data_IF_551092076454
#
_entry.id   IF_551092076454
#
_cell.length_a   1.000
_cell.length_b   1.000
_cell.length_c   1.000
_cell.angle_alpha   90.00
_cell.angle_beta   90.00
_cell.angle_gamma   90.00
#
_symmetry.space_group_name_H-M   'P 1'
#
loop_
_entity.id
_entity.type
_entity.pdbx_description
1 polymer ?
#
# COMPACT_ATOMS: atom_id res chain seq x y z
N UNK A 1 12.40 40.96 -12.77
CA UNK A 1 11.98 40.43 -14.26
C UNK A 1 12.83 39.61 -14.89
N UNK A 2 13.87 40.87 -15.62
CA UNK A 2 15.45 40.65 -16.77
C UNK A 2 15.98 39.31 -15.90
N UNK A 3 16.27 39.19 -14.54
CA UNK A 3 16.94 38.13 -13.59
C UNK A 3 16.04 36.98 -14.13
N UNK A 4 15.16 37.27 -13.48
CA UNK A 4 13.92 35.81 -13.32
C UNK A 4 13.88 35.13 -14.94
N UNK A 5 13.99 36.19 -16.03
CA UNK A 5 13.84 35.49 -17.41
C UNK A 5 15.41 34.78 -17.97
N UNK A 6 16.32 35.38 -17.31
CA UNK A 6 17.73 35.13 -17.62
C UNK A 6 17.87 33.44 -16.98
N UNK A 7 17.16 33.41 -15.62
CA UNK A 7 17.36 32.19 -15.01
C UNK A 7 16.37 31.23 -15.74
N UNK A 8 15.27 31.71 -16.15
CA UNK A 8 14.27 30.61 -16.35
C UNK A 8 14.72 30.03 -17.96
N UNK A 9 15.36 31.05 -18.89
CA UNK A 9 16.51 30.34 -20.29
C UNK A 9 17.82 29.57 -19.67
N UNK A 10 17.95 29.63 -18.34
CA UNK A 10 19.08 28.77 -18.18
C UNK A 10 19.05 27.66 -17.65
N UNK A 11 17.09 27.39 -17.81
CA UNK A 11 16.52 25.95 -17.32
C UNK A 11 16.71 26.13 -15.79
N UNK A 12 16.27 27.28 -14.93
CA UNK A 12 16.14 27.38 -13.14
C UNK A 12 15.07 27.22 -13.70
N UNK A 13 13.79 26.48 -12.67
CA UNK A 13 12.16 26.62 -12.71
C UNK A 13 11.72 26.04 -10.79
N UNK A 14 13.02 26.53 -10.29
CA UNK A 14 12.55 26.58 -8.30
C UNK A 14 12.92 28.14 -8.42
N UNK A 15 12.05 28.83 -7.51
CA UNK A 15 12.72 30.22 -7.13
C UNK A 15 12.54 29.93 -5.66
N UNK A 16 13.10 30.92 -4.61
CA UNK A 16 12.92 30.54 -3.35
C UNK A 16 12.92 31.85 -3.10
N UNK A 17 11.80 32.41 -2.65
CA UNK A 17 11.79 33.97 -2.20
C UNK A 17 12.14 34.17 -0.70
N UNK A 18 13.59 34.77 -0.37
CA UNK A 18 13.77 34.75 0.93
C UNK A 18 13.64 36.41 1.70
N UNK A 19 12.69 36.44 2.59
CA UNK A 19 12.40 37.54 2.86
C UNK A 19 11.12 37.26 4.13
N UNK A 20 10.59 38.76 4.83
CA UNK A 20 10.00 38.62 5.79
C UNK A 20 7.89 38.80 5.51
N UNK A 21 8.19 38.57 4.32
CA UNK A 21 6.69 38.22 3.27
C UNK A 21 7.19 38.44 1.65
N UNK A 22 6.20 37.30 0.89
CA UNK A 22 5.81 37.08 -0.16
C UNK A 22 5.57 38.60 -1.20
N UNK A 23 6.84 39.31 -1.55
CA UNK A 23 6.70 40.32 -2.73
C UNK A 23 7.00 39.91 -4.06
N UNK A 24 7.67 38.97 -4.26
CA UNK A 24 8.28 39.00 -5.64
C UNK A 24 7.61 37.51 -6.24
N UNK A 25 7.08 36.91 -5.53
CA UNK A 25 6.37 35.40 -5.80
C UNK A 25 5.16 35.45 -7.05
N UNK A 26 4.55 36.82 -7.12
CA UNK A 26 3.29 36.91 -8.22
C UNK A 26 4.46 37.84 -9.46
N UNK A 27 5.03 38.76 -8.83
CA UNK A 27 6.09 38.53 -10.47
C UNK A 27 6.91 37.81 -10.63
N UNK A 28 7.34 36.63 -10.20
CA UNK A 28 8.09 35.78 -10.50
C UNK A 28 7.60 34.53 -11.32
N UNK A 29 6.13 34.42 -10.49
CA UNK A 29 5.03 33.45 -11.69
C UNK A 29 4.38 33.99 -12.58
N UNK A 30 4.48 35.20 -13.29
CA UNK A 30 3.89 36.23 -13.99
C UNK A 30 5.00 36.27 -15.22
N UNK A 31 6.47 36.07 -14.54
CA UNK A 31 7.36 36.64 -15.58
C UNK A 31 7.52 35.10 -16.12
N UNK A 32 7.66 33.68 -15.28
CA UNK A 32 7.51 32.61 -15.66
C UNK A 32 6.66 31.94 -16.76
N UNK A 33 5.38 32.44 -16.24
CA UNK A 33 4.34 31.93 -17.84
C UNK A 33 4.29 32.75 -18.68
N UNK A 34 5.19 34.20 -18.96
CA UNK A 34 5.22 34.52 -20.24
C UNK A 34 6.42 33.85 -21.04
N UNK A 35 7.53 33.56 -19.83
CA UNK A 35 8.47 33.17 -20.69
C UNK A 35 8.12 31.37 -21.04
N UNK A 36 6.91 30.28 -20.87
CA UNK A 36 6.48 30.04 -21.43
C UNK A 36 6.70 28.50 -20.59
N UNK A 37 7.12 28.44 -19.28
CA UNK A 37 7.42 28.09 -18.26
C UNK A 37 5.97 28.17 -16.91
N UNK A 38 5.15 28.06 -17.23
CA UNK A 38 3.98 28.28 -15.84
C UNK A 38 4.10 26.92 -15.23
N UNK A 39 4.51 26.29 -15.28
CA UNK A 39 5.22 24.79 -14.22
C UNK A 39 6.21 25.38 -13.11
N UNK A 40 6.47 26.41 -13.28
CA UNK A 40 7.71 26.95 -12.52
C UNK A 40 7.40 27.25 -10.55
N UNK A 41 7.99 26.36 -9.68
CA UNK A 41 8.05 26.28 -9.05
C UNK A 41 8.34 27.30 -7.42
N UNK A 42 7.87 28.37 -7.36
CA UNK A 42 8.09 29.66 -6.44
C UNK A 42 7.49 29.03 -4.91
N UNK A 43 8.85 29.57 -4.10
CA UNK A 43 8.37 29.37 -2.26
C UNK A 43 8.90 30.52 -1.83
N UNK A 44 7.84 30.77 -0.51
CA UNK A 44 8.40 32.06 0.60
C UNK A 44 8.99 31.32 1.60
N UNK A 45 10.13 31.97 1.70
CA UNK A 45 10.42 31.43 3.11
C UNK A 45 9.45 31.98 4.72
N UNK A 46 9.05 33.22 4.76
CA UNK A 46 8.56 33.85 5.29
C UNK A 46 7.18 34.79 5.19
N UNK A 47 5.91 34.81 5.75
CA UNK A 47 5.09 35.62 5.60
C UNK A 47 4.74 36.74 6.63
N UNK A 48 4.05 37.79 6.15
CA UNK A 48 3.81 38.89 7.56
C UNK A 48 2.57 38.38 8.11
N UNK A 49 3.53 38.35 9.72
CA UNK A 49 1.90 38.14 10.61
C UNK A 49 2.01 36.48 10.78
N UNK A 50 3.32 35.85 10.21
CA UNK A 50 3.20 34.58 10.54
C UNK A 50 4.62 34.38 10.45
N UNK A 51 5.84 35.21 10.88
CA UNK A 51 7.15 34.72 10.69
C UNK A 51 7.86 33.61 11.93
N UNK A 52 9.15 33.83 11.84
CA UNK A 52 9.92 32.60 13.21
C UNK A 52 9.84 31.20 12.05
N UNK A 53 10.12 30.78 13.52
CA UNK A 53 11.16 29.10 13.10
C UNK A 53 9.88 28.02 11.95
N UNK A 54 8.89 28.30 13.03
CA UNK A 54 7.78 27.38 12.26
C UNK A 54 7.15 27.56 10.96
N UNK A 55 6.96 28.93 10.47
CA UNK A 55 6.72 28.88 8.68
C UNK A 55 8.22 28.58 8.14
N UNK A 56 9.18 29.23 8.51
CA UNK A 56 10.19 29.03 8.05
C UNK A 56 10.35 26.88 8.12
N UNK A 57 10.10 26.30 8.68
CA UNK A 57 10.41 24.66 8.80
C UNK A 57 8.73 24.33 7.80
N UNK A 58 7.92 25.63 7.81
CA UNK A 58 6.89 25.28 6.89
C UNK A 58 6.90 25.13 5.87
N UNK A 59 8.22 25.92 5.28
CA UNK A 59 8.56 26.10 3.51
C UNK A 59 9.64 25.31 3.18
N UNK A 60 10.26 24.76 4.12
CA UNK A 60 11.33 23.59 3.95
C UNK A 60 9.87 22.23 3.84
N UNK A 61 9.05 21.88 4.30
CA UNK A 61 8.03 20.82 4.38
C UNK A 61 7.50 21.20 3.34
N UNK A 62 6.90 22.34 2.54
CA UNK A 62 6.61 22.60 1.23
C UNK A 62 7.32 22.52 -0.12
N UNK A 63 9.04 22.74 0.30
CA UNK A 63 10.01 22.23 -0.68
C UNK A 63 9.81 20.56 -0.92
N UNK A 64 10.01 20.28 0.11
CA UNK A 64 9.94 18.41 0.27
C UNK A 64 9.10 17.91 -0.71
N UNK A 65 7.35 18.30 -0.23
CA UNK A 65 6.34 17.80 -0.47
C UNK A 65 6.38 18.08 -1.97
N UNK A 66 7.18 19.34 -2.39
CA UNK A 66 7.44 19.40 -4.15
C UNK A 66 8.83 18.72 -4.79
N UNK A 67 8.98 17.94 -4.13
CA UNK A 67 10.06 17.14 -4.56
C UNK A 67 11.58 17.25 -4.36
N UNK A 68 11.61 18.55 -4.01
CA UNK A 68 12.94 19.40 -3.52
C UNK A 68 13.67 18.34 -2.31
N UNK A 69 14.99 18.33 -2.49
CA UNK A 69 16.01 17.63 -1.77
C UNK A 69 15.91 18.89 -0.34
N UNK A 70 15.37 18.12 0.38
CA UNK A 70 16.01 19.20 1.90
C UNK A 70 16.54 18.21 2.93
N UNK A 71 17.58 18.57 3.46
CA UNK A 71 18.61 18.55 4.51
C UNK A 71 18.05 18.22 5.65
N UNK A 72 17.27 17.11 6.23
CA UNK A 72 16.62 16.95 7.25
C UNK A 72 17.57 17.16 8.50
N UNK A 73 18.56 16.47 8.57
CA UNK A 73 19.78 16.01 9.18
C UNK A 73 20.36 17.56 9.78
N UNK A 74 20.76 17.83 9.09
CA UNK A 74 21.06 19.38 9.47
C UNK A 74 20.29 20.20 9.64
N UNK A 75 19.05 20.34 9.55
CA UNK A 75 18.00 20.96 10.45
C UNK A 75 17.89 20.56 11.90
N UNK A 76 18.02 18.83 12.50
CA UNK A 76 18.13 18.20 13.18
C UNK A 76 18.66 18.08 14.35
N UNK A 77 20.22 18.87 13.80
CA UNK A 77 21.54 18.62 14.40
C UNK A 77 21.37 19.35 15.75
N UNK A 78 22.08 18.73 16.95
CA UNK A 78 22.33 19.39 18.00
C UNK A 78 21.10 19.52 18.91
N UNK A 79 19.92 18.76 18.15
CA UNK A 79 18.30 19.07 19.03
C UNK A 79 17.64 17.93 20.02
N UNK A 80 19.02 16.41 19.62
CA UNK A 80 18.59 15.39 19.99
C UNK A 80 16.79 14.53 19.28
N UNK A 81 16.92 15.17 18.33
CA UNK A 81 15.25 14.35 17.41
C UNK A 81 16.21 13.26 16.83
N UNK A 82 15.55 11.79 16.56
CA UNK A 82 15.41 10.89 16.21
C UNK A 82 14.51 10.77 15.31
N UNK A 83 14.96 9.86 14.06
CA UNK A 83 13.86 9.18 13.00
C UNK A 83 12.89 8.11 14.09
N UNK A 84 11.79 7.96 13.83
CA UNK A 84 10.74 7.14 14.36
C UNK A 84 9.95 6.64 13.23
N UNK A 85 9.70 5.28 13.21
CA UNK A 85 8.91 4.65 12.37
C UNK A 85 7.46 5.49 12.64
N UNK A 86 6.62 5.66 11.72
CA UNK A 86 5.59 6.42 11.69
C UNK A 86 4.44 4.19 11.34
N UNK A 87 3.39 4.77 12.12
CA UNK A 87 2.29 3.63 11.51
C UNK A 87 2.07 3.37 10.26
N UNK A 88 2.35 2.17 9.81
CA UNK A 88 2.53 1.84 8.53
C UNK A 88 1.32 2.15 8.13
N UNK A 89 0.85 2.53 7.24
CA UNK A 89 -0.38 2.93 6.40
C UNK A 89 -1.49 2.12 6.23
N UNK A 90 -2.51 2.50 7.23
CA UNK A 90 -3.73 2.09 7.73
C UNK A 90 -4.65 1.58 6.57
N UNK A 91 -4.06 0.16 6.34
CA UNK A 91 -4.95 -0.83 5.47
C UNK A 91 -6.60 -0.65 5.63
N UNK A 92 -7.65 -0.49 4.60
CA UNK A 92 -9.08 -0.46 5.33
C UNK A 92 -9.01 -2.54 5.02
N UNK A 93 -8.84 -2.82 5.99
CA UNK A 93 -9.07 -4.28 6.33
C UNK A 93 -10.01 -5.10 5.82
N UNK A 94 -10.31 -5.15 4.64
CA UNK A 94 -11.57 -5.59 3.94
C UNK A 94 -11.23 -6.95 3.34
N UNK A 95 -11.73 -8.03 3.82
CA UNK A 95 -11.69 -9.71 3.51
C UNK A 95 -12.53 -9.33 2.49
N UNK A 96 -11.47 -9.58 1.08
CA UNK A 96 -12.04 -10.33 -0.47
C UNK A 96 -11.63 -11.60 -0.89
N UNK A 97 -11.63 -12.13 0.49
CA UNK A 97 -11.58 -13.45 0.25
C UNK A 97 -13.47 -14.45 -0.22
N UNK A 98 -13.40 -14.86 -1.17
CA UNK A 98 -14.70 -15.56 -1.30
C UNK A 98 -14.99 -16.75 0.33
N UNK A 99 -16.51 -16.65 0.37
CA UNK A 99 -16.69 -17.35 1.42
C UNK A 99 -16.92 -19.02 1.06
N UNK A 100 -16.10 -19.64 2.16
CA UNK A 100 -16.58 -21.06 1.77
C UNK A 100 -17.81 -21.46 1.26
N UNK A 101 -18.10 -22.00 0.09
CA UNK A 101 -19.03 -22.51 -0.34
C UNK A 101 -19.90 -24.03 0.13
N UNK A 102 -20.86 -23.77 -0.10
CA UNK A 102 -21.84 -24.65 1.25
C UNK A 102 -20.95 -26.40 0.74
N UNK A 103 -20.85 -27.29 1.73
CA UNK A 103 -20.28 -28.43 1.41
C UNK A 103 -20.67 -29.26 0.16
N UNK A 104 -19.98 -29.68 -0.86
CA UNK A 104 -20.49 -30.58 -1.80
C UNK A 104 -20.18 -29.97 -3.10
N UNK A 105 -19.35 -29.22 -3.42
CA UNK A 105 -18.72 -29.29 -4.64
C UNK A 105 -18.99 -30.22 -5.45
N UNK A 106 -19.32 -30.42 -6.71
CA UNK A 106 -19.38 -31.40 -7.70
C UNK A 106 -17.95 -31.44 -8.09
N UNK A 107 -17.54 -32.64 -7.45
CA UNK A 107 -15.52 -33.06 -8.08
C UNK A 107 -15.80 -32.83 -9.83
N UNK A 108 -17.00 -33.26 -10.35
CA UNK A 108 -16.68 -32.60 -11.92
C UNK A 108 -16.44 -31.27 -12.14
N UNK A 109 -16.93 -30.19 -11.45
CA UNK A 109 -16.72 -28.77 -11.38
C UNK A 109 -14.86 -29.08 -11.53
N UNK A 110 -14.61 -29.58 -10.37
CA UNK A 110 -12.98 -28.88 -10.28
C UNK A 110 -11.99 -29.92 -11.44
N UNK A 111 -12.46 -30.94 -12.54
CA UNK A 111 -11.90 -31.67 -13.67
C UNK A 111 -11.36 -33.11 -12.93
N UNK A 112 -12.44 -33.78 -11.63
CA UNK A 112 -12.07 -34.71 -11.21
C UNK A 112 -13.27 -35.55 -11.80
N UNK A 113 -13.31 -36.79 -11.58
CA UNK A 113 -14.22 -38.26 -11.92
C UNK A 113 -14.94 -38.12 -10.49
N UNK A 114 -16.23 -38.21 -10.52
CA UNK A 114 -17.05 -38.55 -9.20
C UNK A 114 -16.87 -39.80 -8.56
N UNK A 115 -16.66 -40.23 -7.89
CA UNK A 115 -16.84 -41.47 -7.50
C UNK A 115 -18.01 -41.87 -6.23
N UNK A 116 -19.15 -42.90 -6.38
CA UNK A 116 -19.85 -43.29 -5.52
C UNK A 116 -19.58 -44.18 -4.67
N UNK A 117 -18.39 -43.33 -3.54
CA UNK A 117 -17.78 -44.05 -2.55
C UNK A 117 -18.92 -43.14 -0.99
N UNK A 118 -18.52 -44.04 0.26
CA UNK A 118 -19.32 -42.75 1.17
C UNK A 118 -17.87 -42.46 1.51
N UNK A 119 -16.50 -42.22 1.42
CA UNK A 119 -15.47 -41.58 2.09
C UNK A 119 -14.51 -40.69 0.92
N UNK A 120 -15.04 -41.42 -0.40
CA UNK A 120 -14.01 -41.31 -1.19
C UNK A 120 -15.10 -40.30 -2.52
N UNK A 121 -14.71 -39.20 -2.50
CA UNK A 121 -15.54 -38.58 -2.96
C UNK A 121 -15.15 -37.98 -4.56
N UNK A 122 -13.79 -38.26 -5.00
CA UNK A 122 -13.56 -37.91 -6.47
C UNK A 122 -12.18 -39.22 -6.61
N UNK A 123 -12.03 -39.21 -7.92
CA UNK A 123 -10.70 -39.86 -8.41
C UNK A 123 -10.01 -39.02 -9.54
N UNK A 124 -8.79 -38.88 -9.58
CA UNK A 124 -7.84 -38.65 -10.70
C UNK A 124 -6.68 -39.10 -11.02
N UNK A 125 -6.41 -39.68 -12.03
CA UNK A 125 -5.77 -40.63 -12.62
C UNK A 125 -4.36 -39.88 -12.51
N UNK A 126 -3.53 -40.78 -11.53
CA UNK A 126 -2.16 -40.03 -11.77
C UNK A 126 -1.30 -40.37 -12.90
N UNK A 127 -0.40 -39.29 -13.47
CA UNK A 127 0.45 -39.72 -15.07
C UNK A 127 1.71 -40.92 -14.57
N UNK A 128 2.52 -41.06 -15.50
CA UNK A 128 3.38 -42.38 -15.19
C UNK A 128 3.07 -43.32 -14.97
N UNK A 129 1.52 -43.74 -14.57
CA UNK A 129 1.38 -45.02 -14.01
C UNK A 129 1.64 -45.26 -12.21
N UNK A 130 1.37 -43.54 -12.13
CA UNK A 130 1.66 -43.64 -10.61
C UNK A 130 0.70 -44.05 -9.33
N UNK A 131 -0.52 -44.13 -9.96
CA UNK A 131 -1.19 -44.83 -9.41
C UNK A 131 -2.61 -43.61 -9.30
N UNK A 132 -3.94 -43.70 -8.12
CA UNK A 132 -4.97 -42.93 -8.35
C UNK A 132 -5.27 -42.48 -7.18
N UNK A 133 -5.16 -40.84 -7.13
CA UNK A 133 -5.15 -40.27 -5.97
C UNK A 133 -7.21 -40.01 -5.77
N UNK A 134 -7.70 -40.65 -4.49
CA UNK A 134 -9.25 -40.06 -4.37
C UNK A 134 -8.86 -38.53 -3.84
N UNK A 135 -9.79 -38.10 -3.57
CA UNK A 135 -10.39 -36.86 -3.06
C UNK A 135 -11.35 -36.61 -2.39
N UNK A 136 -11.99 -35.94 -1.51
CA UNK A 136 -13.20 -35.87 -0.46
C UNK A 136 -13.02 -34.96 0.65
N UNK A 137 -13.90 -34.44 1.21
CA UNK A 137 -14.39 -33.36 2.05
C UNK A 137 -15.06 -34.55 3.46
N UNK A 138 -14.05 -34.48 4.50
CA UNK A 138 -15.09 -35.62 5.37
C UNK A 138 -15.38 -34.41 6.46
N UNK A 139 -16.92 -34.27 6.86
CA UNK A 139 -16.78 -33.60 7.44
C UNK A 139 -18.21 -33.22 8.81
N UNK A 140 -18.50 -33.11 9.82
CA UNK A 140 -19.80 -33.49 10.63
C UNK A 140 -20.98 -32.73 10.02
N UNK A 141 -20.97 -31.87 9.00
CA UNK A 141 -21.99 -31.62 8.14
C UNK A 141 -22.13 -32.55 6.46
N UNK A 142 -21.16 -33.50 6.60
CA UNK A 142 -21.62 -34.22 5.08
C UNK A 142 -21.97 -35.43 5.65
N UNK A 143 -21.03 -35.98 7.05
CA UNK A 143 -20.98 -37.00 7.43
C UNK A 143 -21.13 -37.15 8.86
N UNK A 144 -22.10 -36.69 9.61
CA UNK A 144 -22.84 -36.69 10.58
C UNK A 144 -22.21 -37.61 11.53
N UNK A 145 -22.57 -39.12 11.61
CA UNK A 145 -22.12 -40.62 11.78
C UNK A 145 -20.12 -40.10 12.36
N UNK A 146 -19.79 -39.10 11.59
CA UNK A 146 -18.41 -39.10 12.23
C UNK A 146 -17.91 -38.34 13.48
N UNK A 147 -18.83 -38.27 14.02
CA UNK A 147 -18.58 -37.06 15.30
C UNK A 147 -19.05 -38.29 16.25
N UNK A 148 -19.49 -39.54 16.22
CA UNK A 148 -19.57 -40.41 17.02
C UNK A 148 -17.87 -41.24 17.14
N UNK A 149 -17.37 -40.95 16.55
CA UNK A 149 -15.59 -41.11 16.91
C UNK A 149 -14.58 -40.10 17.77
N UNK A 150 -15.06 -40.09 19.10
CA UNK A 150 -14.45 -39.30 19.45
C UNK A 150 -13.25 -39.47 20.61
N UNK A 151 -11.97 -38.95 20.49
CA UNK A 151 -10.84 -39.45 21.72
C UNK A 151 -10.83 -38.36 22.50
N UNK A 152 -10.77 -38.73 23.44
CA UNK A 152 -10.75 -37.56 24.75
C UNK A 152 -11.15 -35.98 24.17
N UNK A 153 -12.35 -36.42 23.96
CA UNK A 153 -13.31 -35.12 23.48
C UNK A 153 -13.20 -34.73 22.39
N UNK A 154 -11.80 -35.02 21.23
CA UNK A 154 -11.50 -34.20 20.12
C UNK A 154 -11.97 -35.50 19.05
N UNK A 155 -13.25 -34.67 18.13
CA UNK A 155 -13.65 -35.60 16.75
C UNK A 155 -12.28 -35.89 16.12
N UNK A 156 -11.85 -37.13 15.80
CA UNK A 156 -10.63 -37.47 15.01
C UNK A 156 -11.15 -38.68 13.98
N UNK A 157 -10.47 -38.73 12.79
CA UNK A 157 -10.71 -40.16 11.85
C UNK A 157 -10.72 -41.44 12.19
N UNK A 158 -11.19 -42.47 12.43
CA UNK A 158 -11.25 -43.31 12.75
C UNK A 158 -9.93 -43.91 11.68
N UNK A 159 -8.69 -45.10 12.58
CA UNK A 159 -7.82 -45.40 11.85
C UNK A 159 -8.15 -46.94 11.50
N UNK A 160 -9.27 -47.60 11.51
CA UNK A 160 -10.03 -48.73 10.52
C UNK A 160 -10.58 -48.08 9.44
N UNK A 161 -11.14 -46.74 9.15
CA UNK A 161 -11.80 -45.77 7.94
C UNK A 161 -10.64 -46.02 6.88
#
# INVERSE_FOLDING_TARGET
EQATRSLLAAGHRVFVEVGPQPALMYGIEDTAADAGAPETLVLDTLRRGAGGLRRFQTALAEAHVRGLRVDWERLFEGTGARQVDLPTYAFQRRRYWLDALPAGRDPVAAGQSAVDHPLLGAEVELPDDAGTLFTGRISPATHPWFTDHAVAGAVIVPGAA
#
